data_IF_999156119651
#
_entry.id   IF_999156119651
#
_cell.length_a   1.000
_cell.length_b   1.000
_cell.length_c   1.000
_cell.angle_alpha   90.00
_cell.angle_beta   90.00
_cell.angle_gamma   90.00
#
_symmetry.space_group_name_H-M   'P 1'
#
loop_
_entity.id
_entity.type
_entity.pdbx_description
1 polymer ?
#
# COMPACT_ATOMS: atom_id res chain seq x y z
N UNK A 1 3.45 -15.33 -29.30
CA UNK A 1 3.13 -14.03 -28.33
C UNK A 1 4.17 -13.31 -28.28
N UNK A 2 4.16 -11.87 -28.74
CA UNK A 2 4.88 -10.66 -28.23
C UNK A 2 5.74 -10.46 -27.01
N UNK A 3 6.40 -9.93 -26.85
CA UNK A 3 7.23 -9.58 -25.31
C UNK A 3 6.05 -8.36 -24.88
N UNK A 4 5.51 -7.55 -25.94
CA UNK A 4 4.57 -6.34 -25.56
C UNK A 4 3.70 -6.93 -24.76
N UNK A 5 2.94 -8.17 -25.73
CA UNK A 5 1.91 -8.21 -25.75
C UNK A 5 1.65 -9.24 -23.88
N UNK A 6 3.08 -9.60 -24.00
CA UNK A 6 3.31 -10.03 -22.41
C UNK A 6 3.19 -9.51 -21.26
N UNK A 7 3.69 -7.70 -21.14
CA UNK A 7 3.95 -6.63 -20.61
C UNK A 7 2.59 -5.71 -20.81
N UNK A 8 1.70 -5.33 -21.92
CA UNK A 8 0.38 -5.64 -21.59
C UNK A 8 -0.34 -6.32 -20.77
N UNK A 9 -0.40 -7.45 -20.97
CA UNK A 9 -1.09 -8.75 -19.87
C UNK A 9 -0.87 -8.24 -18.47
N UNK A 10 0.33 -8.41 -18.45
CA UNK A 10 0.96 -7.70 -16.70
C UNK A 10 0.41 -6.70 -16.12
N UNK A 11 0.14 -5.59 -17.08
CA UNK A 11 -0.28 -3.98 -17.22
C UNK A 11 -1.53 -4.12 -16.47
N UNK A 12 -2.82 -5.38 -17.31
CA UNK A 12 -4.54 -5.42 -17.08
C UNK A 12 -4.15 -6.04 -15.56
N UNK A 13 -3.79 -7.42 -15.16
CA UNK A 13 -3.52 -7.95 -14.20
C UNK A 13 -2.90 -6.99 -12.82
N UNK A 14 -2.31 -5.97 -13.52
CA UNK A 14 -1.83 -5.04 -12.34
C UNK A 14 -3.10 -4.38 -11.77
N UNK A 15 -3.69 -3.71 -12.90
CA UNK A 15 -4.77 -2.35 -12.81
C UNK A 15 -6.01 -3.77 -11.93
N UNK A 16 -6.29 -4.85 -12.20
CA UNK A 16 -7.61 -5.51 -11.70
C UNK A 16 -7.11 -5.80 -10.32
N UNK A 17 -5.84 -6.37 -9.92
CA UNK A 17 -5.22 -6.51 -8.43
C UNK A 17 -5.38 -5.23 -8.18
N UNK A 18 -4.63 -3.83 -7.89
CA UNK A 18 -4.89 -3.15 -7.69
C UNK A 18 -6.48 -2.63 -6.98
N UNK A 19 -7.19 -2.74 -8.11
CA UNK A 19 -8.72 -1.96 -7.56
C UNK A 19 -9.31 -3.02 -6.65
N UNK A 20 -9.51 -4.51 -6.87
CA UNK A 20 -9.20 -5.48 -6.03
C UNK A 20 -8.45 -5.25 -4.58
N UNK A 21 -7.72 -4.68 -4.56
CA UNK A 21 -6.81 -4.27 -3.05
C UNK A 21 -7.85 -3.27 -2.49
N UNK A 22 -8.20 -2.07 -3.37
CA UNK A 22 -9.01 -0.97 -2.99
C UNK A 22 -10.27 -1.52 -2.15
N UNK A 23 -10.84 -2.15 -2.90
CA UNK A 23 -12.10 -2.62 -2.68
C UNK A 23 -12.43 -3.55 -1.66
N UNK A 24 -11.38 -4.55 -1.31
CA UNK A 24 -11.21 -5.42 -0.28
C UNK A 24 -10.93 -4.49 0.90
N UNK A 25 -9.82 -3.87 0.96
CA UNK A 25 -9.37 -2.72 2.05
C UNK A 25 -11.24 -2.04 2.90
N UNK A 26 -11.46 -1.69 1.56
CA UNK A 26 -12.79 -0.73 2.01
C UNK A 26 -14.13 -1.61 2.35
N UNK A 27 -13.85 -2.94 2.25
CA UNK A 27 -15.16 -4.01 2.93
C UNK A 27 -15.50 -3.91 3.96
N UNK A 28 -16.92 -3.62 4.75
CA UNK A 28 -16.47 -3.15 6.28
C UNK A 28 -16.97 -4.79 7.06
N UNK A 29 -17.11 -5.44 6.11
CA UNK A 29 -17.54 -7.19 6.72
C UNK A 29 -16.66 -8.02 6.72
N UNK A 30 -15.36 -7.36 6.33
CA UNK A 30 -14.04 -7.97 5.94
C UNK A 30 -13.34 -8.35 7.17
N UNK A 31 -13.17 -8.92 8.05
CA UNK A 31 -11.93 -9.06 8.94
C UNK A 31 -10.80 -8.54 8.89
N UNK A 32 -9.81 -9.15 7.85
CA UNK A 32 -8.56 -8.90 7.04
C UNK A 32 -8.68 -8.10 6.13
N UNK A 33 -9.35 -7.03 5.79
CA UNK A 33 -9.53 -6.09 5.07
C UNK A 33 -7.77 -5.53 4.57
N UNK A 34 -7.11 -5.50 6.12
CA UNK A 34 -5.92 -4.89 5.50
C UNK A 34 -4.71 -5.62 5.42
N UNK A 35 -5.29 -6.94 5.76
CA UNK A 35 -3.90 -8.12 5.20
C UNK A 35 -4.27 -8.22 3.71
N UNK A 36 -5.58 -8.51 3.12
CA UNK A 36 -5.89 -8.70 1.93
C UNK A 36 -5.55 -7.37 0.59
N UNK A 37 -5.63 -6.58 1.50
CA UNK A 37 -5.28 -5.22 0.68
C UNK A 37 -3.84 -5.11 0.18
N UNK A 38 -2.69 -5.47 1.34
CA UNK A 38 -1.69 -5.63 1.19
C UNK A 38 -0.98 -6.17 0.56
N UNK A 39 -1.25 -7.65 0.62
CA UNK A 39 -1.17 -8.71 -0.64
C UNK A 39 -1.42 -7.99 -2.07
N UNK A 40 -2.83 -8.22 -2.35
CA UNK A 40 -3.33 -7.64 -3.73
C UNK A 40 -2.42 -6.25 -4.22
N UNK A 41 -2.10 -5.29 -3.17
CA UNK A 41 -1.16 -3.92 -3.80
C UNK A 41 -0.02 -4.72 -3.86
N UNK A 42 0.74 -5.27 -3.08
CA UNK A 42 2.32 -5.84 -3.61
C UNK A 42 2.29 -6.21 -4.94
N UNK A 43 1.06 -7.23 -5.14
CA UNK A 43 0.82 -7.88 -6.42
C UNK A 43 0.97 -6.72 -7.60
N UNK A 44 -0.14 -5.67 -7.07
CA UNK A 44 -0.30 -4.67 -8.29
C UNK A 44 0.98 -4.22 -8.74
N UNK A 45 1.61 -3.76 -7.96
CA UNK A 45 2.92 -3.11 -7.72
C UNK A 45 4.07 -3.59 -8.42
N UNK A 46 4.32 -4.73 -7.84
CA UNK A 46 4.95 -5.91 -9.29
C UNK A 46 5.04 -6.11 -10.62
N UNK A 47 3.60 -6.80 -11.31
CA UNK A 47 2.71 -6.36 -12.28
C UNK A 47 3.15 -4.97 -12.77
N UNK A 48 3.08 -3.92 -12.62
CA UNK A 48 3.06 -2.64 -13.05
C UNK A 48 4.78 -2.25 -13.24
N UNK A 49 5.64 -2.53 -12.50
CA UNK A 49 6.98 -2.68 -12.69
C UNK A 49 7.40 -3.61 -13.72
N UNK A 50 7.10 -4.76 -13.49
CA UNK A 50 7.56 -5.86 -14.59
C UNK A 50 6.87 -5.56 -15.98
N UNK A 51 6.14 -4.81 -16.24
CA UNK A 51 5.65 -4.72 -17.39
C UNK A 51 6.23 -3.31 -17.99
N UNK A 52 6.36 -2.16 -16.93
CA UNK A 52 7.53 -1.47 -17.09
C UNK A 52 8.89 -1.29 -17.56
N UNK A 53 9.27 -2.69 -16.76
CA UNK A 53 10.64 -3.35 -17.32
C UNK A 53 11.01 -3.90 -18.53
N UNK A 54 9.75 -4.68 -18.40
CA UNK A 54 10.02 -5.20 -20.39
C UNK A 54 9.87 -4.38 -21.45
N UNK A 55 9.05 -3.61 -21.22
CA UNK A 55 8.72 -2.20 -22.19
C UNK A 55 9.95 -1.41 -21.95
N UNK A 56 10.92 -1.36 -20.91
CA UNK A 56 12.10 -0.22 -21.42
C UNK A 56 13.48 -1.41 -21.53
N UNK A 57 13.10 -2.09 -21.09
CA UNK A 57 14.60 -3.15 -21.17
C UNK A 57 14.68 -4.64 -21.54
N UNK A 58 13.39 -5.14 -22.05
CA UNK A 58 12.75 -6.38 -22.59
C UNK A 58 12.89 -7.31 -21.84
N UNK A 59 12.31 -8.46 -22.27
CA UNK A 59 11.93 -9.40 -21.70
C UNK A 59 12.76 -10.13 -20.71
N UNK A 60 13.82 -10.99 -21.08
CA UNK A 60 14.85 -11.56 -20.08
C UNK A 60 14.98 -10.65 -18.48
N UNK A 61 14.94 -9.37 -18.80
CA UNK A 61 15.19 -8.68 -17.75
C UNK A 61 14.61 -8.51 -16.39
N UNK A 62 12.70 -9.47 -16.78
CA UNK A 62 12.04 -9.61 -15.71
C UNK A 62 12.52 -10.73 -15.02
N UNK A 63 13.60 -11.59 -15.05
CA UNK A 63 13.71 -13.21 -15.05
C UNK A 63 15.34 -12.91 -14.60
N UNK A 64 15.40 -14.07 -13.40
CA UNK A 64 16.45 -14.09 -12.42
C UNK A 64 17.93 -15.10 -13.53
N UNK A 65 19.18 -14.83 -13.58
CA UNK A 65 19.66 -15.76 -14.12
C UNK A 65 19.44 -17.38 -14.39
N UNK A 66 18.91 -18.03 -13.58
CA UNK A 66 18.37 -19.28 -14.09
C UNK A 66 17.57 -19.52 -14.64
N UNK A 67 16.79 -18.60 -15.23
CA UNK A 67 15.53 -18.60 -16.46
C UNK A 67 14.11 -18.99 -15.96
N UNK A 68 14.55 -19.37 -14.93
CA UNK A 68 12.49 -20.17 -14.20
C UNK A 68 12.53 -19.28 -13.29
N UNK A 69 12.73 -18.55 -12.62
CA UNK A 69 12.17 -16.97 -11.88
C UNK A 69 11.98 -15.97 -12.06
N UNK A 70 10.67 -15.45 -12.23
CA UNK A 70 10.93 -13.63 -12.56
C UNK A 70 11.31 -13.53 -10.92
N UNK A 71 11.48 -11.61 -11.34
CA UNK A 71 12.22 -11.05 -10.30
C UNK A 71 10.81 -10.65 -9.28
N UNK A 72 11.54 -10.26 -7.82
CA UNK A 72 10.40 -9.97 -6.72
C UNK A 72 10.07 -8.78 -6.90
N UNK A 73 9.12 -8.02 -6.53
CA UNK A 73 9.09 -7.00 -6.45
C UNK A 73 10.14 -6.04 -5.60
N UNK A 74 10.62 -6.80 -4.82
CA UNK A 74 11.83 -6.15 -4.14
C UNK A 74 12.79 -5.50 -5.14
N UNK A 75 12.89 -6.21 -5.59
CA UNK A 75 14.36 -6.12 -7.02
C UNK A 75 13.45 -5.65 -8.11
N UNK A 76 12.44 -5.34 -8.56
CA UNK A 76 11.69 -4.47 -9.49
C UNK A 76 12.05 -3.14 -8.98
N UNK A 77 11.68 -2.96 -7.37
CA UNK A 77 11.80 -1.62 -6.94
C UNK A 77 13.39 -0.91 -6.98
N UNK A 78 13.85 -1.69 -6.55
CA UNK A 78 15.79 -1.15 -6.46
C UNK A 78 16.15 -0.91 -8.36
N UNK A 79 15.63 -1.69 -8.98
CA UNK A 79 15.94 -1.51 -10.76
C UNK A 79 14.92 -0.15 -11.44
N UNK A 80 13.82 -0.26 -10.79
CA UNK A 80 13.12 1.14 -11.44
C UNK A 80 13.55 2.50 -10.24
N UNK A 81 13.54 2.65 -9.31
CA UNK A 81 13.67 3.54 -8.46
C UNK A 81 15.02 3.31 -7.81
N UNK A 82 16.21 4.22 -8.03
CA UNK A 82 17.28 3.53 -7.39
C UNK A 82 18.06 4.31 -6.17
N UNK A 83 17.34 6.00 -5.79
CA UNK A 83 17.52 6.22 -4.39
C UNK A 83 16.55 5.21 -3.36
N UNK A 84 17.64 4.84 -1.98
CA UNK A 84 16.56 3.96 -1.71
C UNK A 84 16.37 4.66 -0.01
N UNK A 85 16.63 6.12 -0.12
CA UNK A 85 16.29 7.01 0.77
C UNK A 85 14.75 7.86 0.25
N UNK A 86 14.38 7.42 -1.10
CA UNK A 86 13.29 8.51 -1.75
C UNK A 86 11.85 7.16 -0.61
N UNK A 87 11.59 8.42 -0.41
CA UNK A 87 10.14 8.03 0.32
C UNK A 87 9.35 7.19 -0.12
N UNK A 88 9.05 7.11 -1.58
CA UNK A 88 8.34 5.85 -2.27
C UNK A 88 9.33 4.45 -1.78
N UNK A 89 10.01 4.42 -1.95
CA UNK A 89 11.06 3.38 -1.17
C UNK A 89 11.21 3.00 0.17
N UNK A 90 10.96 3.77 0.87
CA UNK A 90 10.75 3.69 2.10
C UNK A 90 8.99 2.69 2.67
N UNK A 91 8.19 4.10 2.00
CA UNK A 91 6.96 3.27 2.33
C UNK A 91 6.63 1.62 1.27
N UNK A 92 7.09 1.57 0.34
CA UNK A 92 7.16 -0.12 -0.22
C UNK A 92 7.76 -1.01 0.91
N UNK A 93 8.70 -0.57 1.38
CA UNK A 93 9.42 -1.56 2.85
C UNK A 93 8.43 -1.39 3.84
N UNK A 94 8.23 -1.34 3.90
CA UNK A 94 6.97 -0.84 4.86
C UNK A 94 5.88 -1.72 4.50
N UNK A 95 5.17 -1.54 3.08
CA UNK A 95 4.40 -1.97 3.00
C UNK A 95 4.64 -3.52 2.76
N UNK A 96 5.94 -4.15 2.38
CA UNK A 96 6.44 -5.41 2.23
C UNK A 96 6.38 -6.42 3.56
N UNK A 97 6.70 -5.33 4.61
CA UNK A 97 7.13 -5.69 5.98
C UNK A 97 5.55 -6.38 6.71
N UNK A 98 4.53 -5.48 6.45
CA UNK A 98 3.35 -5.40 7.00
C UNK A 98 3.06 -6.81 6.42
N UNK A 99 3.11 -7.20 4.78
CA UNK A 99 2.45 -8.07 3.89
C UNK A 99 3.09 -9.52 4.67
N UNK A 100 4.51 -9.21 4.82
CA UNK A 100 4.99 -10.78 5.63
C UNK A 100 4.99 -10.94 6.69
N UNK A 101 4.62 -9.80 7.44
CA UNK A 101 4.42 -10.02 9.21
C UNK A 101 2.53 -10.35 9.28
N UNK A 102 1.62 -9.86 8.58
CA UNK A 102 0.27 -10.03 8.79
C UNK A 102 -0.21 -11.51 8.55
N UNK A 103 0.55 -12.23 7.68
CA UNK A 103 0.55 -13.12 7.19
C UNK A 103 0.36 -14.58 8.16
N UNK A 104 0.89 -14.15 9.60
CA UNK A 104 1.35 -14.78 10.94
C UNK A 104 1.23 -14.48 11.87
N UNK A 105 0.16 -13.10 12.12
CA UNK A 105 -0.55 -12.02 13.20
C UNK A 105 -1.46 -11.73 13.62
N UNK A 106 -2.81 -12.41 13.63
CA UNK A 106 -3.79 -12.05 13.55
C UNK A 106 -3.93 -10.70 14.93
N UNK A 107 -3.46 -9.67 14.41
CA UNK A 107 -3.70 -8.48 15.72
C UNK A 107 -4.51 -7.31 14.68
N UNK A 108 -5.29 -6.39 15.58
CA UNK A 108 -7.07 -5.76 15.20
C UNK A 108 -5.48 -4.47 14.91
N UNK A 109 -4.82 -3.85 15.63
CA UNK A 109 -4.20 -2.75 15.74
C UNK A 109 -3.05 -1.99 14.55
N UNK A 110 -2.56 -3.28 13.98
CA UNK A 110 -2.02 -3.46 12.84
C UNK A 110 -2.40 -1.60 12.19
N UNK A 111 -3.98 -1.55 11.98
CA UNK A 111 -4.15 -1.07 10.91
C UNK A 111 -4.20 0.42 11.68
N UNK A 112 -3.68 1.00 12.49
CA UNK A 112 -3.92 1.77 13.01
C UNK A 112 -2.49 2.71 12.54
N UNK A 113 -1.57 1.96 12.61
CA UNK A 113 -0.26 2.23 11.96
C UNK A 113 0.33 2.02 10.81
N UNK A 114 -0.58 0.98 9.94
CA UNK A 114 0.14 0.81 8.60
C UNK A 114 -1.12 1.21 7.97
N UNK A 115 -2.20 1.77 8.43
CA UNK A 115 -3.34 2.56 7.92
C UNK A 115 -2.71 3.42 6.37
N UNK A 116 -1.98 4.30 6.99
CA UNK A 116 -1.24 5.29 6.07
C UNK A 116 -0.53 5.31 5.47
N UNK A 117 0.25 4.25 5.73
CA UNK A 117 1.53 3.56 4.42
C UNK A 117 0.33 2.89 3.08
N UNK A 118 -0.76 2.15 3.45
CA UNK A 118 -1.58 1.66 2.73
C UNK A 118 -2.07 2.59 1.38
N UNK A 119 -2.41 4.06 2.62
CA UNK A 119 -2.87 4.97 1.33
C UNK A 119 -1.88 5.30 0.91
N UNK A 120 -0.52 5.87 1.45
CA UNK A 120 0.00 6.39 0.58
C UNK A 120 0.68 5.45 -0.93
N UNK A 121 1.25 4.41 -0.56
CA UNK A 121 0.70 2.95 -1.36
C UNK A 121 0.12 3.17 -2.63
N UNK A 122 -1.27 3.24 -2.44
CA UNK A 122 -2.53 3.37 -3.08
C UNK A 122 -2.57 4.92 -4.40
N UNK A 123 -2.15 5.94 -3.28
CA UNK A 123 -1.40 7.17 -4.30
C UNK A 123 -0.54 7.15 -4.96
N UNK A 124 0.34 6.74 -4.73
CA UNK A 124 1.89 6.27 -5.41
C UNK A 124 1.61 5.25 -6.59
N UNK A 125 0.75 4.92 -6.69
CA UNK A 125 0.83 3.64 -7.78
C UNK A 125 -0.43 4.14 -8.70
N UNK A 126 -1.16 4.72 -8.34
CA UNK A 126 -1.73 6.07 -9.40
C UNK A 126 -0.96 6.81 -9.98
N UNK A 127 0.01 7.57 -9.10
CA UNK A 127 0.66 8.88 -9.88
C UNK A 127 1.76 7.50 -10.79
N UNK A 128 2.65 6.45 -10.41
CA UNK A 128 3.35 5.81 -11.03
C UNK A 128 2.21 5.46 -12.32
N UNK A 129 1.19 5.10 -11.70
CA UNK A 129 0.76 4.13 -13.06
C UNK A 129 0.79 5.31 -14.18
N UNK A 130 0.36 6.56 -14.31
CA UNK A 130 0.41 7.59 -15.27
C UNK A 130 1.89 8.08 -15.89
N UNK A 131 2.61 7.93 -14.96
CA UNK A 131 4.39 8.35 -14.99
C UNK A 131 4.68 7.21 -15.78
N UNK A 132 4.44 5.97 -15.87
CA UNK A 132 5.31 4.90 -16.26
C UNK A 132 4.24 4.43 -17.54
N UNK A 133 3.06 4.40 -17.52
CA UNK A 133 2.32 3.71 -18.38
C UNK A 133 1.43 4.74 -19.11
N UNK A 134 1.59 6.11 -18.57
CA UNK A 134 0.38 6.72 -18.99
C UNK A 134 -1.06 6.63 -19.40
N UNK A 135 -1.46 5.48 -18.45
CA UNK A 135 -2.68 5.16 -18.03
C UNK A 135 -3.12 6.05 -16.43
N UNK A 136 -4.77 5.90 -16.50
CA UNK A 136 -4.93 6.62 -15.45
C UNK A 136 -6.30 5.15 -14.62
N UNK A 137 -5.78 5.65 -13.01
CA UNK A 137 -6.59 4.62 -11.96
C UNK A 137 -8.22 4.86 -12.09
N UNK A 138 -8.60 6.08 -12.49
CA UNK A 138 -9.89 6.58 -12.57
C UNK A 138 -10.55 5.64 -13.55
N UNK A 139 -9.91 5.31 -14.84
CA UNK A 139 -10.76 4.17 -15.78
C UNK A 139 -10.52 3.24 -15.09
N UNK A 140 -10.67 2.92 -13.74
CA UNK A 140 -10.59 1.63 -12.95
C UNK A 140 -11.64 1.42 -11.79
N UNK A 141 -11.29 2.91 -11.17
CA UNK A 141 -12.04 2.99 -9.95
C UNK A 141 -11.91 4.92 -9.68
N UNK A 142 -13.32 4.83 -9.54
CA UNK A 142 -13.89 6.12 -9.27
C UNK A 142 -12.77 7.28 -7.97
N UNK A 143 -12.19 8.51 -8.58
CA UNK A 143 -11.17 8.99 -7.41
C UNK A 143 -11.51 8.59 -6.26
N UNK A 144 -12.47 9.54 -5.57
CA UNK A 144 -13.38 9.46 -4.06
C UNK A 144 -12.76 7.81 -3.56
N UNK A 145 -13.07 6.32 -4.49
CA UNK A 145 -12.90 5.51 -3.81
C UNK A 145 -11.75 4.60 -3.41
N UNK A 146 -10.66 5.68 -3.89
CA UNK A 146 -9.31 5.62 -3.67
C UNK A 146 -8.91 5.67 -2.53
N UNK A 147 -9.83 6.20 -1.47
CA UNK A 147 -9.70 6.36 -0.13
C UNK A 147 -9.55 5.01 1.10
N UNK A 148 -8.93 4.81 1.78
CA UNK A 148 -9.02 3.77 2.37
C UNK A 148 -10.11 4.33 3.88
N UNK A 149 -10.86 3.32 3.81
CA UNK A 149 -11.24 3.67 5.27
C UNK A 149 -10.45 3.41 6.59
N UNK A 150 -9.69 3.87 6.98
CA UNK A 150 -8.39 3.32 7.82
C UNK A 150 -9.19 3.40 8.94
N UNK A 151 -8.64 2.91 10.18
CA UNK A 151 -9.09 2.98 11.50
C UNK A 151 -8.39 3.74 12.56
N UNK A 152 -9.22 5.06 12.73
CA UNK A 152 -8.52 5.69 13.93
C UNK A 152 -8.38 5.41 15.12
N UNK A 153 -7.30 5.34 15.81
CA UNK A 153 -7.36 4.96 16.99
C UNK A 153 -6.12 5.25 17.88
N UNK A 154 -5.50 5.08 19.07
CA UNK A 154 -4.03 5.07 19.74
C UNK A 154 -3.89 3.76 20.28
N UNK A 155 -2.35 3.75 20.01
CA UNK A 155 -1.69 2.63 20.80
C UNK A 155 -1.48 2.65 21.75
N UNK A 156 -2.56 2.00 22.50
CA UNK A 156 -2.14 2.10 24.14
C UNK A 156 -1.41 0.81 24.97
N UNK A 157 -0.79 1.31 25.29
CA UNK A 157 0.28 -0.42 25.39
C UNK A 157 0.25 -0.75 26.71
N UNK A 158 -0.72 -0.93 27.57
CA UNK A 158 -1.50 -1.71 28.64
C UNK A 158 -2.81 -2.21 27.73
N UNK A 159 -3.51 -1.91 27.35
CA UNK A 159 -4.31 -2.20 26.33
C UNK A 159 -3.95 -3.60 25.51
N UNK A 160 -2.77 -3.70 25.00
CA UNK A 160 -2.06 -4.51 24.07
C UNK A 160 -1.67 -5.54 24.96
N UNK A 161 -1.09 -5.15 26.36
CA UNK A 161 -0.32 -6.16 27.04
C UNK A 161 -1.45 -6.94 27.87
N UNK A 162 -2.40 -6.15 27.98
CA UNK A 162 -3.59 -6.84 28.58
C UNK A 162 -4.57 -8.27 27.35
N UNK A 163 -4.53 -7.86 26.18
CA UNK A 163 -5.40 -8.11 25.48
C UNK A 163 -4.57 -9.56 24.61
N UNK A 164 -3.12 -9.20 24.61
CA UNK A 164 -1.98 -10.51 23.67
C UNK A 164 -1.35 -10.92 24.44
N UNK A 165 -0.82 -12.18 24.58
CA UNK A 165 0.41 -13.15 24.73
C UNK A 165 1.79 -11.83 24.88
N UNK A 166 2.42 -12.21 25.88
CA UNK A 166 3.41 -11.12 26.08
C UNK A 166 4.78 -10.95 24.53
N UNK A 167 4.59 -12.13 24.06
CA UNK A 167 5.61 -12.28 22.83
C UNK A 167 4.70 -11.51 21.33
N UNK A 168 3.51 -11.67 21.22
CA UNK A 168 2.68 -11.07 20.24
C UNK A 168 2.49 -9.45 20.87
N UNK A 169 2.12 -8.82 22.12
CA UNK A 169 2.10 -7.72 23.06
C UNK A 169 3.82 -6.79 22.36
N UNK A 170 4.94 -7.49 22.59
CA UNK A 170 6.57 -6.98 22.00
C UNK A 170 6.45 -6.60 20.85
N UNK A 171 5.96 -7.94 19.75
CA UNK A 171 6.48 -7.39 18.50
C UNK A 171 5.12 -6.58 17.99
N UNK A 172 3.96 -6.50 18.47
CA UNK A 172 3.07 -5.63 17.73
C UNK A 172 3.62 -3.97 18.34
N UNK A 173 3.88 -3.27 19.13
CA UNK A 173 4.47 -1.91 19.99
C UNK A 173 5.84 -2.15 19.41
N UNK A 174 6.72 -2.67 18.86
CA UNK A 174 8.22 -2.63 18.63
C UNK A 174 7.87 -2.42 17.06
N UNK A 175 6.96 -2.75 16.36
CA UNK A 175 6.41 -2.61 15.09
C UNK A 175 6.08 -0.94 14.77
N UNK A 176 4.71 -0.59 15.98
CA UNK A 176 4.53 0.68 16.12
C UNK A 176 5.01 1.44 16.16
N UNK A 177 6.19 1.29 16.76
CA UNK A 177 7.27 2.34 17.26
C UNK A 177 8.27 2.41 15.66
N UNK A 178 8.41 1.52 14.98
CA UNK A 178 9.60 1.26 13.81
C UNK A 178 8.44 2.15 12.60
N UNK A 179 6.90 2.06 12.56
CA UNK A 179 6.20 2.32 11.45
C UNK A 179 6.29 3.97 11.88
N UNK A 180 6.21 4.59 13.14
CA UNK A 180 6.17 5.94 13.44
C UNK A 180 7.74 6.46 13.10
N UNK A 181 8.70 5.73 13.53
CA UNK A 181 10.35 6.27 12.90
C UNK A 181 10.18 6.09 11.55
N UNK A 182 9.76 5.04 10.83
CA UNK A 182 9.61 5.81 9.11
C UNK A 182 8.78 6.58 8.76
N UNK A 183 7.72 6.98 9.26
CA UNK A 183 6.90 7.79 8.61
C UNK A 183 7.46 9.28 8.83
N UNK A 184 8.69 9.91 9.66
CA UNK A 184 8.69 10.96 10.15
C UNK A 184 8.56 11.62 10.29
N UNK A 185 8.92 12.86 10.69
CA UNK A 185 8.66 14.12 10.80
C UNK A 185 7.55 15.12 9.89
N UNK A 186 7.71 14.63 8.46
CA UNK A 186 6.82 15.08 7.35
C UNK A 186 7.40 16.15 6.44
N UNK A 187 8.88 16.76 6.94
CA UNK A 187 10.04 17.67 5.97
C UNK A 187 10.46 16.54 5.39
N UNK A 188 10.48 14.98 4.69
CA UNK A 188 11.54 14.79 4.44
C UNK A 188 11.08 14.06 3.04
N UNK A 189 9.25 14.69 2.75
CA UNK A 189 8.86 13.45 1.62
C UNK A 189 7.41 13.13 2.71
N UNK A 190 6.56 12.42 1.93
CA UNK A 190 5.67 12.01 2.91
C UNK A 190 5.53 9.95 2.38
N UNK A 191 6.15 9.51 3.18
CA UNK A 191 6.48 7.88 3.58
C UNK A 191 4.79 7.73 3.94
N UNK A 192 4.47 8.18 4.56
CA UNK A 192 2.58 7.84 5.11
C UNK A 192 1.70 9.12 4.77
N UNK A 193 0.60 8.69 4.65
CA UNK A 193 -0.53 9.63 3.98
C UNK A 193 -0.97 10.31 5.83
N UNK A 194 -1.23 11.41 5.41
CA UNK A 194 -1.84 12.80 6.64
C UNK A 194 -3.18 12.94 6.06
N UNK A 195 -3.78 12.34 7.21
CA UNK A 195 -5.83 12.68 6.88
C UNK A 195 -5.71 13.89 8.32
N UNK A 196 -6.63 14.50 6.86
CA UNK A 196 -7.11 15.76 7.97
C UNK A 196 -8.58 15.72 8.22
N UNK A 197 -9.48 15.23 9.10
CA UNK A 197 -10.90 16.06 8.89
C UNK A 197 -11.19 17.13 9.36
N UNK A 198 -12.04 17.78 8.09
CA UNK A 198 -12.77 19.06 8.29
C UNK A 198 -14.66 18.97 8.77
N UNK A 199 -14.41 19.34 10.22
CA UNK A 199 -16.20 19.00 10.19
C UNK A 199 -16.45 20.81 10.37
N UNK A 200 -17.72 21.10 9.69
CA UNK A 200 -18.40 22.06 9.52
C UNK A 200 -19.98 21.74 9.80
N UNK A 201 -20.45 22.52 10.87
CA UNK A 201 -21.47 22.27 12.00
C UNK A 201 -21.98 24.35 11.25
N UNK A 202 -23.35 24.16 10.32
CA UNK A 202 -23.81 25.15 9.98
C UNK A 202 -25.18 25.08 11.06
N UNK A 203 -25.65 26.33 11.33
CA UNK A 203 -26.91 26.69 12.09
C UNK A 203 -27.96 27.03 10.85
N UNK A 204 -28.49 26.46 11.05
CA UNK A 204 -30.10 26.05 9.73
C UNK A 204 -30.37 27.19 10.13
N UNK A 205 -29.87 28.77 9.50
CA UNK A 205 -30.98 30.05 9.57
C UNK A 205 -32.54 29.39 8.83
N UNK A 206 -33.67 29.79 10.43
CA UNK A 206 -34.82 29.98 9.57
C UNK A 206 -35.88 29.65 10.73
N UNK A 207 -35.21 29.09 11.81
CA UNK A 207 -36.52 28.60 13.41
C UNK A 207 -36.45 29.76 14.44
N UNK A 208 -37.56 30.53 13.79
CA UNK A 208 -38.04 31.11 15.63
C UNK A 208 -38.53 30.25 15.68
N UNK A 209 -38.40 30.43 17.11
CA UNK A 209 -39.14 29.40 17.94
C UNK A 209 -40.09 30.54 18.26
#
# INVERSE_FOLDING_TARGET
MGELDTADRLLEKSKEAFALAVELYNRPTLKYHAESCSIFLCNAWELMLKSYIIRKYGIDEIYYDDGDKTIALTDCLKKVFTNDKDPLRINMAELIRFRNTNTHFITDEYEIFYGPFLQMSVNNYADKLFELHGQSVSDLIPENHLTLAVKRGAIEPEVIRAKYEPHVAKKLLSLSKQAADAAGDGNSGRVAAIYETNFRLVKRQGMRI
#
